data_IF_035359933868
#
_entry.id   IF_035359933868
#
_cell.length_a   1.000
_cell.length_b   1.000
_cell.length_c   1.000
_cell.angle_alpha   90.00
_cell.angle_beta   90.00
_cell.angle_gamma   90.00
#
_symmetry.space_group_name_H-M   'P 1'
#
loop_
_entity.id
_entity.type
_entity.pdbx_description
1 polymer ?
#
# COMPACT_ATOMS: atom_id res chain seq x y z
N UNK A 1 25.78 7.07 13.97
CA UNK A 1 25.60 6.52 12.76
C UNK A 1 23.66 6.04 12.60
N UNK A 2 23.70 7.50 12.09
CA UNK A 2 21.61 7.43 11.69
C UNK A 2 21.76 6.18 11.08
N UNK A 3 20.87 5.10 11.70
CA UNK A 3 20.39 4.18 10.39
C UNK A 3 19.23 4.45 9.00
N UNK A 4 19.61 3.84 7.75
CA UNK A 4 19.18 4.34 6.66
C UNK A 4 17.53 4.14 7.20
N UNK A 5 16.79 3.24 7.93
CA UNK A 5 15.75 2.72 8.26
C UNK A 5 14.90 4.41 8.57
N UNK A 6 15.83 4.64 9.70
CA UNK A 6 15.49 6.07 10.46
C UNK A 6 14.96 7.12 9.13
N UNK A 7 15.91 7.36 8.05
CA UNK A 7 15.87 8.23 7.35
C UNK A 7 14.57 8.05 6.27
N UNK A 8 14.34 6.70 5.98
CA UNK A 8 13.66 6.05 5.30
C UNK A 8 12.47 6.34 5.69
N UNK A 9 11.92 5.94 7.05
CA UNK A 9 10.66 6.78 7.82
C UNK A 9 10.36 8.23 7.65
N UNK A 10 11.41 9.21 8.17
CA UNK A 10 11.23 10.01 8.29
C UNK A 10 11.10 10.98 6.99
N UNK A 11 11.70 10.21 5.73
CA UNK A 11 11.28 10.90 4.65
C UNK A 11 9.99 10.56 4.26
N UNK A 12 9.31 9.18 4.51
CA UNK A 12 7.84 8.58 3.96
C UNK A 12 6.98 9.53 5.10
N UNK A 13 7.11 10.01 6.30
CA UNK A 13 6.34 11.23 7.01
C UNK A 13 6.22 12.36 6.32
N UNK A 14 7.08 12.93 5.55
CA UNK A 14 7.70 14.04 4.84
C UNK A 14 6.93 13.70 4.11
N UNK A 15 6.49 12.70 2.98
CA UNK A 15 5.90 11.99 2.02
C UNK A 15 4.40 11.91 2.18
N UNK A 16 3.79 11.74 3.34
CA UNK A 16 2.80 11.01 3.47
C UNK A 16 2.19 12.65 3.62
N UNK A 17 2.53 13.51 4.58
CA UNK A 17 2.21 15.22 4.64
C UNK A 17 2.00 15.86 3.51
N UNK A 18 3.27 15.87 2.28
CA UNK A 18 2.88 16.35 1.17
C UNK A 18 1.62 16.06 0.72
N UNK A 19 1.17 14.86 1.04
CA UNK A 19 0.08 14.41 0.27
C UNK A 19 -0.97 14.83 0.77
N UNK A 20 -1.11 15.18 2.23
CA UNK A 20 -1.90 15.69 2.98
C UNK A 20 -2.32 17.49 2.68
N UNK A 21 -1.13 17.78 2.37
CA UNK A 21 -1.25 19.24 2.39
C UNK A 21 -1.91 19.17 0.59
N UNK A 22 -1.23 18.35 -0.48
CA UNK A 22 -1.49 18.48 -1.60
C UNK A 22 -3.16 18.09 -1.65
N UNK A 23 -3.84 17.96 -0.98
CA UNK A 23 -5.10 17.06 -1.11
C UNK A 23 -5.94 18.75 -0.03
N UNK A 24 -5.16 18.72 0.65
CA UNK A 24 -6.06 19.93 1.33
C UNK A 24 -5.45 21.68 0.67
N UNK A 25 -4.84 21.77 -0.03
CA UNK A 25 -4.15 22.96 -0.94
C UNK A 25 -5.46 22.63 -2.02
N UNK A 26 -5.74 21.78 -2.70
CA UNK A 26 -6.89 21.45 -3.50
C UNK A 26 -8.46 22.04 -3.20
N UNK A 27 -8.53 21.20 -1.75
CA UNK A 27 -9.92 21.62 -1.54
C UNK A 27 -10.14 23.04 -1.08
N UNK A 28 -8.89 23.82 -0.66
CA UNK A 28 -8.83 25.19 -0.43
C UNK A 28 -8.77 26.00 -1.73
N UNK A 29 -8.32 25.57 -2.67
CA UNK A 29 -8.36 26.56 -3.95
C UNK A 29 -9.80 26.47 -4.60
N UNK A 30 -10.31 25.29 -4.44
CA UNK A 30 -11.79 25.01 -4.94
C UNK A 30 -12.61 25.94 -4.41
N UNK A 31 -12.37 26.02 -2.75
CA UNK A 31 -13.66 26.37 -2.35
C UNK A 31 -13.42 28.07 -2.25
N UNK A 32 -12.56 28.83 -2.86
CA UNK A 32 -12.26 29.90 -3.03
C UNK A 32 -12.10 30.07 -4.65
N UNK A 33 -12.58 29.23 -5.47
CA UNK A 33 -12.92 29.33 -7.18
C UNK A 33 -11.68 30.12 -7.76
N UNK A 34 -10.83 29.46 -7.43
CA UNK A 34 -9.01 29.80 -7.74
C UNK A 34 -9.34 29.69 -9.26
N UNK A 35 -8.66 30.43 -9.72
CA UNK A 35 -8.22 30.63 -11.34
C UNK A 35 -7.46 29.50 -11.98
N UNK A 36 -7.64 28.54 -12.93
CA UNK A 36 -6.74 27.35 -13.54
C UNK A 36 -5.45 27.22 -13.91
N UNK A 37 -5.08 28.48 -13.47
CA UNK A 37 -3.01 28.52 -13.08
C UNK A 37 -3.22 28.33 -11.98
N UNK A 38 -3.63 28.60 -11.03
CA UNK A 38 -3.98 28.33 -9.47
C UNK A 38 -4.14 26.96 -8.80
N UNK A 39 -5.08 26.22 -9.65
CA UNK A 39 -5.39 24.75 -9.82
C UNK A 39 -4.39 23.86 -10.01
N UNK A 40 -2.89 23.69 -10.25
CA UNK A 40 -1.49 23.65 -10.73
C UNK A 40 -0.71 23.48 -9.63
N UNK A 41 -1.21 23.99 -8.22
CA UNK A 41 -0.86 24.19 -7.23
C UNK A 41 0.02 22.86 -6.73
N UNK A 42 -1.32 21.78 -6.28
CA UNK A 42 -1.42 20.81 -5.43
C UNK A 42 -0.59 19.73 -6.51
N UNK A 43 -0.52 19.79 -8.06
CA UNK A 43 0.14 19.01 -9.16
C UNK A 43 1.45 19.40 -8.28
N UNK A 44 2.06 20.16 -8.56
CA UNK A 44 3.65 20.74 -7.87
C UNK A 44 4.05 19.97 -6.43
N UNK A 45 3.22 20.14 -5.69
CA UNK A 45 3.10 19.35 -4.26
C UNK A 45 3.72 17.81 -4.49
N UNK A 46 2.20 17.70 -5.59
CA UNK A 46 2.30 15.57 -5.44
C UNK A 46 3.88 15.67 -6.33
N UNK A 47 3.98 15.82 -7.03
CA UNK A 47 5.44 15.64 -7.98
C UNK A 47 6.59 15.98 -6.96
N UNK A 48 6.23 16.56 -5.95
CA UNK A 48 7.56 16.46 -4.55
C UNK A 48 7.49 15.39 -4.05
N UNK A 49 6.05 15.11 -3.64
CA UNK A 49 5.58 13.30 -2.93
C UNK A 49 6.13 12.40 -3.71
N UNK A 50 5.70 12.44 -5.16
CA UNK A 50 6.17 11.24 -5.54
C UNK A 50 7.64 11.21 -5.80
N UNK A 51 8.67 12.14 -6.20
CA UNK A 51 10.16 12.41 -5.91
C UNK A 51 10.64 11.79 -4.79
N UNK A 52 9.92 11.79 -3.67
CA UNK A 52 10.67 11.70 -2.37
C UNK A 52 10.27 10.00 -2.10
N UNK A 53 9.11 9.40 -2.86
CA UNK A 53 8.21 8.06 -2.69
C UNK A 53 9.63 7.31 -3.44
N UNK A 54 10.00 8.16 -4.65
CA UNK A 54 11.37 7.60 -5.21
C UNK A 54 12.76 6.85 -4.28
N UNK A 55 12.91 7.87 -4.12
CA UNK A 55 14.12 7.84 -2.71
C UNK A 55 13.65 6.64 -1.54
N UNK A 56 12.35 7.13 -1.00
CA UNK A 56 11.83 6.20 -0.10
C UNK A 56 11.95 4.71 -0.45
N UNK A 57 11.80 4.29 -1.73
CA UNK A 57 11.54 2.98 -1.99
C UNK A 57 12.66 2.20 -2.18
N UNK A 58 14.29 3.28 -2.73
CA UNK A 58 15.57 2.68 -2.96
C UNK A 58 15.93 2.18 -1.45
N UNK A 59 15.99 3.47 -0.71
CA UNK A 59 16.14 3.22 0.65
C UNK A 59 15.38 1.83 1.46
N UNK A 60 14.01 1.67 0.88
CA UNK A 60 13.16 0.66 1.82
C UNK A 60 14.01 -1.04 0.54
N UNK A 61 14.40 -1.04 -0.49
CA UNK A 61 14.62 -1.82 -1.02
C UNK A 61 15.95 -2.43 -0.81
N UNK A 62 16.95 -2.08 -0.06
CA UNK A 62 18.27 -1.72 0.13
C UNK A 62 18.02 -2.16 1.63
N UNK A 63 17.15 -1.51 2.45
CA UNK A 63 17.13 -2.03 3.98
C UNK A 63 16.55 -3.56 4.04
N UNK A 64 15.72 -3.94 3.17
CA UNK A 64 15.00 -5.29 3.14
C UNK A 64 15.50 -6.48 2.87
N UNK A 65 16.34 -6.12 1.76
CA UNK A 65 16.71 -7.22 1.06
C UNK A 65 18.44 -7.39 1.04
N UNK A 66 19.25 -6.28 1.77
CA UNK A 66 20.61 -5.93 2.21
C UNK A 66 20.70 -5.85 3.78
N UNK A 67 21.69 -6.74 4.56
CA UNK A 67 22.25 -6.35 5.80
C UNK A 67 22.92 -5.30 5.73
N UNK A 68 23.50 -4.72 4.73
CA UNK A 68 24.54 -3.97 4.96
C UNK A 68 24.28 -2.33 5.86
N UNK A 69 22.87 -2.27 6.38
CA UNK A 69 22.56 -0.87 7.21
C UNK A 69 22.54 -0.96 8.40
N UNK A 70 23.18 -2.56 9.14
CA UNK A 70 23.05 -2.69 10.57
C UNK A 70 22.28 -3.71 11.08
N UNK A 71 22.26 -4.21 11.78
CA UNK A 71 21.70 -4.72 12.79
C UNK A 71 19.95 -4.16 12.84
N UNK A 72 18.85 -4.08 11.72
CA UNK A 72 17.33 -3.58 12.06
C UNK A 72 16.82 -4.78 12.87
N UNK A 73 15.83 -4.22 13.58
CA UNK A 73 14.95 -5.30 13.80
C UNK A 73 13.86 -5.95 12.74
N UNK A 74 13.66 -6.75 13.15
CA UNK A 74 12.77 -7.48 11.68
C UNK A 74 11.23 -6.25 12.00
N UNK A 75 10.88 -5.61 13.17
CA UNK A 75 9.56 -5.11 13.20
C UNK A 75 9.75 -3.73 12.97
N UNK A 76 11.77 -2.94 12.55
CA UNK A 76 11.53 -1.72 11.96
C UNK A 76 11.56 -2.05 10.74
N UNK A 77 11.62 -3.06 9.84
CA UNK A 77 11.93 -3.12 8.68
C UNK A 77 10.30 -3.52 7.89
N UNK A 78 9.54 -4.26 8.93
CA UNK A 78 8.04 -4.11 8.84
C UNK A 78 7.54 -3.09 8.82
N UNK A 79 7.79 -2.13 9.52
CA UNK A 79 7.30 -0.27 9.75
C UNK A 79 7.63 0.38 9.07
N UNK A 80 9.07 0.04 8.64
CA UNK A 80 9.43 1.12 7.35
C UNK A 80 8.75 0.61 5.88
N UNK A 81 8.56 -0.80 6.06
CA UNK A 81 7.77 -1.14 4.54
C UNK A 81 6.42 -0.76 4.51
N UNK A 82 5.93 -0.66 5.90
CA UNK A 82 4.33 -0.08 5.99
C UNK A 82 3.94 1.22 5.09
N UNK A 83 4.98 1.94 5.75
CA UNK A 83 5.09 3.65 5.62
C UNK A 83 5.55 3.65 4.28
N UNK A 84 6.42 2.88 3.21
CA UNK A 84 6.23 3.08 2.10
C UNK A 84 4.94 2.46 1.46
N UNK A 85 4.49 1.32 1.51
CA UNK A 85 3.10 0.71 1.12
C UNK A 85 2.07 1.60 1.07
N UNK A 86 1.95 2.63 1.93
CA UNK A 86 0.40 3.75 2.36
C UNK A 86 1.11 4.65 1.28
N UNK A 87 2.77 5.24 1.57
CA UNK A 87 2.91 6.40 0.69
C UNK A 87 2.62 6.02 -0.37
N UNK A 88 3.10 4.59 -1.42
CA UNK A 88 2.90 4.35 -2.92
C UNK A 88 1.49 4.26 -3.18
N UNK A 89 0.55 3.78 -2.30
CA UNK A 89 -1.27 3.82 -2.53
C UNK A 89 -1.65 5.31 -2.39
N UNK A 90 -1.17 6.35 -1.37
CA UNK A 90 -1.71 7.78 -0.99
C UNK A 90 -1.04 8.44 -2.75
N UNK A 91 -0.45 8.22 -3.10
CA UNK A 91 0.09 8.74 -3.99
C UNK A 91 -0.37 8.86 -5.39
N UNK A 92 -0.62 7.37 -5.76
CA UNK A 92 -1.60 7.14 -6.73
C UNK A 92 -2.91 7.66 -6.91
N UNK A 93 -3.51 7.69 -5.23
CA UNK A 93 -4.84 7.40 -5.00
C UNK A 93 -5.25 9.81 -5.15
N UNK A 94 -3.89 9.78 -4.83
CA UNK A 94 -4.15 11.55 -4.82
C UNK A 94 -3.49 12.21 -6.02
N UNK A 95 -3.33 11.39 -6.96
CA UNK A 95 -3.24 11.73 -8.09
C UNK A 95 -4.20 12.36 -9.07
N UNK A 96 -5.34 10.93 -9.04
CA UNK A 96 -6.77 10.91 -9.35
C UNK A 96 -7.59 12.05 -8.85
N UNK A 97 -6.93 12.48 -7.64
CA UNK A 97 -7.81 13.59 -7.26
C UNK A 97 -7.28 15.17 -7.95
N UNK A 98 -6.56 15.30 -8.56
CA UNK A 98 -5.73 16.81 -9.42
C UNK A 98 -6.76 16.66 -10.48
N UNK A 99 -7.25 18.42 -10.20
CA UNK A 99 -7.68 19.08 -11.00
C UNK A 99 -6.93 20.22 -12.19
N UNK A 100 -7.03 19.90 -13.31
CA UNK A 100 -6.28 20.38 -14.03
C UNK A 100 -5.61 20.31 -15.04
N UNK A 101 -4.99 18.74 -14.98
CA UNK A 101 -4.49 18.21 -16.16
C UNK A 101 -5.24 16.70 -16.51
N UNK A 102 -6.53 16.99 -17.03
CA UNK A 102 -7.13 15.86 -17.67
C UNK A 102 -7.36 14.80 -17.28
N UNK A 103 -7.54 14.56 -15.47
CA UNK A 103 -7.85 13.49 -14.89
C UNK A 103 -9.12 13.03 -15.22
N UNK A 104 -9.36 12.34 -17.07
CA UNK A 104 -11.13 12.01 -16.94
C UNK A 104 -11.68 11.15 -15.98
N UNK A 105 -12.60 11.06 -15.63
CA UNK A 105 -13.58 10.04 -15.36
C UNK A 105 -12.58 8.44 -15.53
N UNK A 106 -12.84 8.15 -16.54
CA UNK A 106 -11.74 6.99 -17.39
C UNK A 106 -10.34 7.18 -16.29
N UNK A 107 -9.54 8.10 -16.24
CA UNK A 107 -8.30 8.48 -15.41
C UNK A 107 -8.64 7.40 -14.16
N UNK A 108 -9.63 8.49 -13.47
CA UNK A 108 -9.86 7.94 -12.00
C UNK A 108 -9.77 6.44 -12.03
N UNK A 109 -10.82 6.29 -12.91
CA UNK A 109 -11.28 4.49 -12.92
C UNK A 109 -10.34 3.72 -12.75
N UNK A 110 -9.09 4.10 -13.53
CA UNK A 110 -7.61 3.16 -14.04
C UNK A 110 -7.03 3.29 -12.51
N UNK A 111 -6.94 4.18 -12.31
CA UNK A 111 -6.11 4.73 -10.84
C UNK A 111 -6.79 3.98 -9.44
N UNK A 112 -7.90 4.29 -9.54
CA UNK A 112 -8.94 3.25 -8.73
C UNK A 112 -8.86 1.79 -9.02
N UNK A 113 -8.95 1.05 -10.06
CA UNK A 113 -8.51 -0.12 -9.84
C UNK A 113 -6.86 -0.86 -9.72
N UNK A 114 -6.10 0.46 -10.21
CA UNK A 114 -4.65 -0.36 -10.17
C UNK A 114 -4.42 0.04 -8.19
N UNK A 115 -4.96 0.93 -7.65
CA UNK A 115 -4.73 0.78 -6.22
C UNK A 115 -5.72 -0.57 -5.56
N UNK A 116 -6.71 -0.88 -6.22
CA UNK A 116 -7.08 -1.91 -5.73
C UNK A 116 -6.96 -3.30 -5.76
N UNK A 117 -6.16 -3.22 -6.95
CA UNK A 117 -5.25 -4.42 -7.09
C UNK A 117 -3.76 -4.79 -6.26
N UNK A 118 -3.53 -3.23 -5.41
CA UNK A 118 -2.27 -3.73 -4.92
C UNK A 118 -2.56 -3.86 -3.64
N UNK A 119 -3.92 -3.23 -3.05
CA UNK A 119 -4.38 -3.93 -1.98
C UNK A 119 -5.33 -5.65 -1.97
N UNK A 120 -5.18 -5.91 -3.23
CA UNK A 120 -5.59 -7.44 -3.64
C UNK A 120 -4.36 -8.50 -3.30
N UNK A 121 -3.41 -8.08 -4.21
CA UNK A 121 -1.64 -8.25 -4.17
C UNK A 121 -1.50 -8.24 -3.01
N UNK A 122 -1.42 -7.35 -1.94
CA UNK A 122 -0.81 -7.42 -0.34
C UNK A 122 -1.62 -8.73 0.54
N UNK A 123 -3.10 -8.44 0.20
CA UNK A 123 -4.32 -9.85 0.64
C UNK A 123 -3.48 -11.10 0.66
N UNK A 124 -3.49 -11.27 -0.75
CA UNK A 124 -2.99 -12.73 -1.43
C UNK A 124 -1.29 -13.16 -0.95
N UNK A 125 -0.33 -11.91 -0.62
CA UNK A 125 0.98 -12.17 -0.08
C UNK A 125 0.86 -12.76 1.48
N UNK A 126 0.38 -12.07 2.05
CA UNK A 126 -0.41 -12.17 3.75
C UNK A 126 -0.87 -13.57 4.32
N UNK A 127 -1.95 -13.73 3.04
CA UNK A 127 -2.55 -15.18 3.36
C UNK A 127 -1.55 -16.00 2.87
N UNK A 128 -0.76 -15.90 1.97
CA UNK A 128 0.20 -17.08 1.66
C UNK A 128 0.66 -17.29 2.56
N UNK A 129 1.82 -16.30 2.96
CA UNK A 129 3.34 -15.96 4.07
C UNK A 129 2.45 -16.45 5.19
N UNK A 130 0.68 -16.59 5.87
CA UNK A 130 0.54 -17.55 6.49
C UNK A 130 0.17 -18.93 6.92
N UNK A 131 -0.34 -19.17 5.71
CA UNK A 131 -0.49 -20.71 5.40
C UNK A 131 0.10 -21.21 4.69
N UNK A 132 1.51 -20.84 4.17
CA UNK A 132 2.55 -21.36 3.50
C UNK A 132 3.00 -22.53 3.99
N UNK A 133 3.30 -22.96 5.69
CA UNK A 133 3.82 -23.56 5.97
C UNK A 133 2.99 -24.62 6.09
N UNK A 134 1.59 -24.71 6.45
CA UNK A 134 0.53 -25.92 6.38
C UNK A 134 0.54 -26.05 4.42
N UNK A 135 0.44 -25.24 4.22
CA UNK A 135 0.30 -25.91 2.45
C UNK A 135 1.81 -26.49 2.34
N UNK A 136 2.47 -26.78 2.48
CA UNK A 136 4.16 -27.40 2.61
C UNK A 136 4.21 -28.31 3.20
N UNK A 137 3.40 -28.74 4.22
CA UNK A 137 3.36 -29.94 5.33
C UNK A 137 3.01 -30.81 4.83
N UNK A 138 4.19 -32.16 4.73
CA UNK A 138 4.08 -33.34 4.11
C UNK A 138 4.73 -32.79 2.45
N UNK A 139 5.75 -32.32 2.13
CA UNK A 139 6.91 -32.15 1.04
C UNK A 139 7.43 -33.27 0.60
N UNK A 140 7.28 -34.26 1.58
CA UNK A 140 8.03 -35.58 1.47
C UNK A 140 7.44 -36.48 0.00
N UNK A 141 8.87 -37.11 -0.49
CA UNK A 141 8.33 -37.84 -1.38
C UNK A 141 7.16 -38.95 -0.94
N UNK A 142 6.38 -38.56 -2.15
CA UNK A 142 4.91 -39.20 -1.75
C UNK A 142 3.66 -38.91 -2.12
N UNK A 143 3.68 -37.39 -1.14
CA UNK A 143 2.57 -36.79 -0.63
C UNK A 143 2.04 -35.64 -1.40
N UNK A 144 2.52 -35.55 -3.12
CA UNK A 144 2.24 -34.36 -3.94
C UNK A 144 1.11 -34.06 -4.39
N UNK A 145 -0.06 -35.23 -4.47
CA UNK A 145 -1.26 -35.07 -4.58
C UNK A 145 -2.25 -34.39 -3.36
N UNK A 146 -1.51 -34.67 -1.68
CA UNK A 146 -2.14 -34.01 -0.32
C UNK A 146 -1.75 -32.27 -0.87
N UNK A 147 -1.08 -32.11 -0.61
CA UNK A 147 0.08 -30.61 -1.15
C UNK A 147 -0.73 -30.28 -2.36
N UNK A 148 -1.35 -30.87 -3.80
CA UNK A 148 -1.39 -29.99 -4.57
C UNK A 148 -2.94 -29.93 -4.08
N UNK A 149 -3.54 -30.68 -3.69
CA UNK A 149 -5.25 -30.50 -2.71
C UNK A 149 -5.29 -29.40 -1.93
N UNK A 150 -4.17 -29.40 -1.24
CA UNK A 150 -4.24 -28.28 -0.22
C UNK A 150 -4.09 -26.79 -0.90
N UNK A 151 -3.01 -26.81 -1.38
CA UNK A 151 -3.09 -25.73 -2.42
C UNK A 151 -3.69 -25.49 -3.39
N UNK A 152 -4.79 -26.60 -3.81
CA UNK A 152 -5.75 -25.81 -4.45
C UNK A 152 -6.83 -25.69 -4.01
N UNK A 153 -7.10 -26.16 -2.57
CA UNK A 153 -8.18 -25.34 -2.11
C UNK A 153 -7.92 -23.98 -1.28
N UNK A 154 -6.62 -23.95 -1.00
CA UNK A 154 -6.37 -22.80 -0.47
C UNK A 154 -6.57 -21.47 -1.41
N UNK A 155 -6.18 -21.71 -2.74
CA UNK A 155 -6.16 -20.75 -3.67
C UNK A 155 -7.80 -20.48 -4.41
N UNK A 156 -9.09 -21.59 -4.35
CA UNK A 156 -10.21 -21.08 -4.36
C UNK A 156 -10.48 -20.14 -3.31
N UNK A 157 -10.03 -20.49 -2.46
CA UNK A 157 -10.74 -19.74 -0.99
C UNK A 157 -9.85 -18.11 -1.10
N UNK A 158 -8.49 -18.41 -1.84
CA UNK A 158 -8.05 -16.79 -1.98
C UNK A 158 -9.05 -16.27 -3.39
N UNK A 159 -9.20 -16.86 -3.92
CA UNK A 159 -9.67 -16.53 -5.33
C UNK A 159 -11.13 -16.20 -5.14
N UNK A 160 -12.02 -16.43 -4.25
CA UNK A 160 -12.98 -15.70 -3.95
C UNK A 160 -13.27 -14.69 -2.78
N UNK A 161 -12.28 -14.41 -1.94
CA UNK A 161 -11.97 -13.21 -1.17
C UNK A 161 -11.56 -12.28 -2.00
N UNK A 162 -10.73 -12.64 -2.99
CA UNK A 162 -9.81 -11.64 -4.05
C UNK A 162 -11.24 -10.59 -4.65
N UNK A 163 -11.88 -11.59 -5.52
CA UNK A 163 -13.34 -11.54 -5.85
C UNK A 163 -14.15 -10.61 -5.30
N UNK A 164 -14.58 -11.32 -4.01
CA UNK A 164 -15.45 -10.16 -2.95
C UNK A 164 -14.98 -8.62 -2.79
N UNK A 165 -13.18 -8.88 -2.50
CA UNK A 165 -12.98 -7.19 -2.56
C UNK A 165 -13.07 -6.48 -3.97
N UNK A 166 -12.84 -6.99 -4.39
CA UNK A 166 -12.58 -6.32 -6.33
C UNK A 166 -14.25 -5.81 -6.48
N UNK A 167 -15.64 -6.83 -6.03
CA UNK A 167 -16.66 -6.89 -6.47
C UNK A 167 -16.90 -5.06 -5.33
N UNK A 168 -16.36 -5.43 -4.02
CA UNK A 168 -16.81 -4.42 -2.97
C UNK A 168 -16.67 -2.83 -3.50
N UNK A 169 -15.30 -3.02 -4.05
CA UNK A 169 -14.90 -1.96 -4.18
C UNK A 169 -15.00 -1.55 -5.66
N UNK A 170 -15.48 -2.04 -6.42
CA UNK A 170 -15.95 -1.57 -7.70
C UNK A 170 -17.35 -0.92 -7.74
N UNK A 171 -18.07 -1.55 -6.46
CA UNK A 171 -19.45 -1.09 -5.91
C UNK A 171 -19.02 0.51 -5.15
N UNK A 172 -18.29 0.44 -4.59
CA UNK A 172 -17.97 1.71 -3.64
C UNK A 172 -17.52 3.05 -4.68
N UNK A 173 -16.17 2.43 -6.00
CA UNK A 173 -16.14 3.50 -7.18
C UNK A 173 -17.48 3.66 -7.94
N UNK A 174 -18.25 2.96 -8.23
CA UNK A 174 -19.52 3.05 -8.97
C UNK A 174 -20.62 4.31 -8.60
N UNK A 175 -20.75 4.24 -6.42
CA UNK A 175 -21.93 5.04 -5.59
C UNK A 175 -21.34 5.76 -5.68
N UNK A 176 -19.69 6.19 -5.37
CA UNK A 176 -19.39 7.47 -4.53
C UNK A 176 -18.32 8.13 -5.41
N UNK A 177 -18.80 9.23 -4.96
CA UNK A 177 -17.03 10.51 -5.84
C UNK A 177 -16.18 9.56 -5.99
N UNK A 178 -15.15 10.02 -6.75
CA UNK A 178 -13.60 9.41 -6.21
C UNK A 178 -13.05 9.90 -5.10
N UNK A 179 -13.07 11.12 -4.75
CA UNK A 179 -12.38 11.49 -3.42
C UNK A 179 -13.17 10.51 -2.58
N UNK A 180 -14.22 10.70 -2.18
CA UNK A 180 -15.04 9.37 -1.18
C UNK A 180 -14.37 7.74 -1.23
N UNK A 181 -14.26 7.75 -2.69
CA UNK A 181 -14.06 6.17 -2.85
C UNK A 181 -12.82 5.90 -2.77
N UNK A 182 -11.85 6.97 -3.29
CA UNK A 182 -10.00 6.61 -2.75
C UNK A 182 -10.30 6.94 -1.51
N UNK A 183 -10.78 7.69 -0.33
CA UNK A 183 -10.67 7.78 1.07
C UNK A 183 -10.87 6.52 1.47
N UNK A 184 -12.04 5.65 1.50
CA UNK A 184 -12.59 4.12 1.24
C UNK A 184 -11.13 3.68 1.52
N UNK A 185 -10.86 3.56 0.15
CA UNK A 185 -9.77 2.19 -0.67
C UNK A 185 -8.56 2.53 0.55
N UNK A 186 -8.11 3.74 0.63
CA UNK A 186 -6.74 4.32 1.39
C UNK A 186 -7.50 3.74 2.89
N UNK A 187 -8.10 4.32 3.15
CA UNK A 187 -8.80 3.81 4.66
C UNK A 187 -8.64 2.55 5.26
N UNK A 188 -9.27 1.38 4.14
CA UNK A 188 -9.16 0.38 4.22
C UNK A 188 -7.86 -0.62 3.81
N UNK A 189 -6.75 -0.36 2.87
CA UNK A 189 -5.40 -0.31 2.76
C UNK A 189 -4.45 -0.24 4.44
N UNK A 190 -4.82 1.00 5.24
CA UNK A 190 -4.59 1.15 6.20
C UNK A 190 -4.49 0.18 7.65
N UNK A 191 -5.88 0.13 7.77
CA UNK A 191 -6.49 -0.92 8.48
C UNK A 191 -5.89 -2.44 8.47
N UNK A 192 -5.79 -2.25 6.94
CA UNK A 192 -5.64 -4.19 6.60
C UNK A 192 -3.78 -4.24 7.22
N UNK A 193 -3.22 -3.04 6.56
CA UNK A 193 -1.69 -3.08 6.88
C UNK A 193 -1.30 -2.86 8.88
N UNK A 194 -2.15 -2.00 9.31
CA UNK A 194 -2.11 -1.91 10.79
C UNK A 194 -2.51 -3.59 11.32
N UNK A 195 -3.74 -4.24 11.11
CA UNK A 195 -4.02 -5.68 11.46
C UNK A 195 -2.47 -6.60 10.99
N UNK A 196 -2.30 -6.70 9.37
CA UNK A 196 -1.49 -7.33 9.21
C UNK A 196 -0.25 -7.72 10.42
N UNK A 197 0.22 -5.89 10.71
CA UNK A 197 1.56 -5.88 11.72
C UNK A 197 1.34 -6.38 12.95
N UNK A 198 0.15 -6.11 13.82
CA UNK A 198 -0.55 -6.44 15.07
C UNK A 198 -0.55 -8.38 15.02
N UNK A 199 -0.76 -8.51 13.81
CA UNK A 199 -1.00 -10.22 13.77
C UNK A 199 0.48 -10.34 13.83
N UNK A 200 1.31 -10.05 12.78
CA UNK A 200 3.40 -10.37 12.44
C UNK A 200 3.57 -10.14 14.00
N UNK A 201 3.29 -8.82 14.59
CA UNK A 201 4.45 -8.83 15.85
C UNK A 201 4.19 -9.30 16.66
N UNK A 202 2.95 -9.75 17.04
CA UNK A 202 2.56 -10.76 18.10
C UNK A 202 3.60 -12.28 17.80
N UNK A 203 3.89 -12.64 17.01
CA UNK A 203 4.79 -13.89 16.31
C UNK A 203 6.28 -13.74 16.29
N UNK A 204 6.90 -12.79 16.89
CA UNK A 204 8.40 -12.15 16.65
C UNK A 204 9.01 -11.70 18.08
N UNK A 205 8.57 -12.54 19.25
CA UNK A 205 9.64 -12.38 19.91
C UNK A 205 10.15 -13.52 20.97
N UNK A 206 11.40 -14.28 21.05
CA UNK A 206 12.52 -13.23 21.12
C UNK A 206 13.48 -13.76 20.40
N UNK A 207 14.10 -12.72 19.66
CA UNK A 207 15.89 -13.08 18.62
C UNK A 207 16.81 -13.24 19.62
N UNK A 208 16.88 -14.94 19.91
CA UNK A 208 17.95 -14.90 21.10
C UNK A 208 18.78 -14.49 21.97
N UNK A 209 18.54 -15.71 23.27
CA UNK A 209 19.92 -15.97 24.11
C UNK A 209 20.84 -16.90 23.37
#
# INVERSE_FOLDING_TARGET
MVRLTTIGNFLSGIGLTLLGVTIGVKYLLESLSATPEQMQYPFYIWIGALGILGVVLIISIINTFTEMTGFVHPDDKLLSNMLVYIHALGTLLTFGMLEGIDADEVTQGYLFDMGTMIVIAYIFLFVFVFFGSKIAEGAETGQVKEMTSRFMLVSLVLGVIMAGVYLLMSIIKNTWSYGWASGALFLLAVVLVVVIVFFLGRRYEPVGE
#
